data_IF_701598064593
#
_entry.id   IF_701598064593
#
_cell.length_a   1.000
_cell.length_b   1.000
_cell.length_c   1.000
_cell.angle_alpha   90.00
_cell.angle_beta   90.00
_cell.angle_gamma   90.00
#
_symmetry.space_group_name_H-M   'P 1'
#
loop_
_entity.id
_entity.type
_entity.pdbx_description
1 polymer ?
#
# COMPACT_ATOMS: atom_id res chain seq x y z
N UNK A 1 1.58 3.33 -22.94
CA UNK A 1 1.47 1.66 -22.92
C UNK A 1 2.43 0.72 -21.84
N UNK A 2 3.76 1.58 -22.24
CA UNK A 2 4.49 1.16 -20.92
C UNK A 2 4.04 1.12 -19.43
N UNK A 3 3.76 1.92 -19.14
CA UNK A 3 3.53 2.87 -17.89
C UNK A 3 2.13 2.13 -17.11
N UNK A 4 1.40 1.53 -18.26
CA UNK A 4 -0.17 0.97 -17.72
C UNK A 4 0.52 -0.36 -17.26
N UNK A 5 1.13 -1.26 -18.62
CA UNK A 5 1.41 -2.70 -17.92
C UNK A 5 2.00 -2.49 -17.21
N UNK A 6 3.22 -1.60 -16.54
CA UNK A 6 4.05 -1.85 -15.59
C UNK A 6 2.91 -1.35 -14.54
N UNK A 7 2.05 -0.42 -13.75
CA UNK A 7 1.07 -0.44 -13.10
C UNK A 7 0.24 -1.34 -12.73
N UNK A 8 -0.19 -2.11 -13.88
CA UNK A 8 -0.85 -3.16 -13.38
C UNK A 8 -0.42 -4.33 -13.02
N UNK A 9 1.07 -4.55 -13.58
CA UNK A 9 1.58 -6.18 -13.00
C UNK A 9 2.49 -5.58 -11.83
N UNK A 10 2.98 -4.71 -11.18
CA UNK A 10 2.93 -3.93 -9.89
C UNK A 10 1.98 -4.00 -9.16
N UNK A 11 1.19 -3.74 -9.60
CA UNK A 11 0.09 -3.74 -8.70
C UNK A 11 -0.72 -5.40 -8.44
N UNK A 12 -0.79 -6.18 -8.94
CA UNK A 12 -0.88 -7.69 -8.81
C UNK A 12 0.27 -8.39 -8.19
N UNK A 13 1.74 -7.70 -8.22
CA UNK A 13 2.60 -8.24 -7.49
C UNK A 13 2.40 -7.47 -6.13
N UNK A 14 1.83 -6.45 -6.26
CA UNK A 14 1.88 -5.76 -4.33
C UNK A 14 0.39 -5.90 -3.99
N UNK A 15 0.12 -6.68 -4.65
CA UNK A 15 -1.42 -7.48 -4.04
C UNK A 15 -1.00 -8.76 -3.31
N UNK A 16 0.04 -9.60 -4.24
CA UNK A 16 0.45 -11.00 -4.01
C UNK A 16 0.73 -10.82 -2.38
N UNK A 17 1.84 -9.72 -2.25
CA UNK A 17 2.72 -9.53 -1.27
C UNK A 17 1.60 -9.07 -0.07
N UNK A 18 0.42 -8.33 -0.22
CA UNK A 18 -0.18 -8.32 0.56
C UNK A 18 -0.99 -9.48 1.11
N UNK A 19 -1.56 -9.97 0.11
CA UNK A 19 -2.59 -11.44 0.91
C UNK A 19 -1.54 -12.30 1.40
N UNK A 20 -0.73 -12.31 1.19
CA UNK A 20 0.37 -12.90 2.24
C UNK A 20 0.91 -12.22 3.59
N UNK A 21 0.72 -10.73 3.78
CA UNK A 21 0.74 -10.16 4.89
C UNK A 21 -0.59 -10.35 5.70
N UNK A 22 -1.82 -10.49 5.30
CA UNK A 22 -3.01 -10.90 5.51
C UNK A 22 -3.46 -12.50 6.03
N UNK A 23 -3.23 -12.91 4.90
CA UNK A 23 -3.52 -14.04 5.14
C UNK A 23 -2.63 -15.28 5.67
N UNK A 24 -1.01 -15.31 5.93
CA UNK A 24 -0.44 -15.83 6.37
C UNK A 24 0.28 -15.24 7.69
N UNK A 25 0.24 -14.21 8.09
CA UNK A 25 0.72 -13.23 9.45
C UNK A 25 -0.75 -12.57 10.27
N UNK A 26 -1.38 -11.63 9.45
CA UNK A 26 -2.63 -10.98 10.59
C UNK A 26 -3.25 -12.18 10.69
N UNK A 27 -3.69 -13.21 9.77
CA UNK A 27 -4.98 -14.06 10.27
C UNK A 27 -4.16 -15.56 10.99
N UNK A 28 -2.91 -15.63 11.27
CA UNK A 28 -2.33 -16.31 12.02
C UNK A 28 -2.90 -16.29 13.56
N UNK A 29 -3.52 -17.42 13.80
CA UNK A 29 -3.90 -17.42 15.39
C UNK A 29 -2.88 -17.85 16.09
N UNK A 30 -2.03 -18.70 15.50
CA UNK A 30 -0.64 -19.21 16.73
C UNK A 30 0.37 -17.57 16.79
N UNK A 31 0.37 -17.01 15.93
CA UNK A 31 0.80 -15.38 16.21
C UNK A 31 0.25 -14.25 16.42
N UNK A 32 -1.63 -14.57 16.87
CA UNK A 32 -2.33 -13.93 17.61
C UNK A 32 -2.35 -14.22 18.90
N UNK A 33 -2.29 -15.59 19.60
CA UNK A 33 -1.43 -15.69 20.85
C UNK A 33 -0.52 -15.20 21.65
N UNK A 34 0.54 -14.65 20.60
CA UNK A 34 1.71 -13.98 21.54
C UNK A 34 1.71 -12.84 21.79
N UNK A 35 0.42 -11.84 21.47
CA UNK A 35 0.37 -10.71 21.86
C UNK A 35 -1.18 -10.04 21.83
N UNK A 36 -1.47 -9.22 22.88
CA UNK A 36 -2.57 -8.72 23.14
C UNK A 36 -3.38 -8.25 21.75
N UNK A 37 -4.53 -8.07 21.81
CA UNK A 37 -5.57 -7.52 20.33
C UNK A 37 -5.12 -5.90 20.51
N UNK A 38 -4.36 -5.10 21.32
CA UNK A 38 -4.35 -3.95 21.25
C UNK A 38 -2.83 -3.66 20.61
N UNK A 39 -1.41 -4.62 20.45
CA UNK A 39 -0.64 -4.81 19.79
C UNK A 39 -0.82 -5.51 18.38
N UNK A 40 -1.56 -6.22 18.45
CA UNK A 40 -1.74 -6.77 16.94
C UNK A 40 -2.78 -6.23 16.40
N UNK A 41 -3.12 -5.32 17.31
CA UNK A 41 -4.28 -3.92 16.04
C UNK A 41 -2.83 -2.79 15.50
N UNK A 42 -1.89 -2.42 16.28
CA UNK A 42 -1.05 -2.22 16.50
C UNK A 42 0.12 -2.23 15.15
N UNK A 43 0.12 -3.71 15.27
CA UNK A 43 1.32 -4.27 14.37
C UNK A 43 0.68 -4.15 12.83
N UNK A 44 -0.80 -4.02 12.77
CA UNK A 44 -1.00 -4.80 11.59
C UNK A 44 -1.91 -3.23 10.91
N UNK A 45 -2.66 -2.89 12.26
CA UNK A 45 -3.24 -1.57 11.51
C UNK A 45 -4.71 -2.11 10.49
N UNK A 46 -4.72 -1.45 9.55
CA UNK A 46 -6.00 -1.10 9.06
C UNK A 46 -5.50 -2.46 7.39
N UNK A 47 -4.35 -2.95 7.27
CA UNK A 47 -3.36 -3.33 5.99
C UNK A 47 -4.50 -4.12 5.12
N UNK A 48 -5.81 -4.97 5.94
CA UNK A 48 -6.83 -5.42 5.64
C UNK A 48 -7.80 -4.85 4.83
N UNK A 49 -8.03 -3.49 5.29
CA UNK A 49 -9.12 -3.00 4.04
C UNK A 49 -7.97 -2.70 2.94
N UNK A 50 -6.46 -1.88 3.13
CA UNK A 50 -5.36 -1.74 2.11
C UNK A 50 -5.66 -2.87 0.88
N UNK A 51 -5.52 -3.87 1.46
CA UNK A 51 -5.53 -5.21 0.35
C UNK A 51 -7.08 -5.32 -0.15
N UNK A 52 -7.95 -4.85 0.24
CA UNK A 52 -9.39 -4.96 0.22
C UNK A 52 -8.99 -3.76 -1.57
N UNK A 53 -8.87 -2.64 -1.08
CA UNK A 53 -9.12 -1.18 -1.80
C UNK A 53 -7.94 -1.75 -2.91
N UNK A 54 -6.81 -2.89 -2.86
CA UNK A 54 -5.46 -2.72 -3.99
C UNK A 54 -6.55 -3.62 -4.71
N UNK A 55 -7.44 -4.83 -4.53
CA UNK A 55 -8.22 -5.73 -5.09
C UNK A 55 -8.87 -5.14 -5.87
N UNK A 56 -9.92 -4.20 -5.46
CA UNK A 56 -10.77 -3.31 -6.35
C UNK A 56 -10.08 -2.67 -7.15
N UNK A 57 -8.55 -1.72 -6.73
CA UNK A 57 -8.30 -0.87 -7.66
C UNK A 57 -7.05 -1.96 -9.19
N UNK A 58 -6.77 -2.98 -8.55
CA UNK A 58 -6.38 -3.84 -9.50
C UNK A 58 -7.90 -4.74 -10.47
N UNK A 59 -8.90 -4.69 -10.10
CA UNK A 59 -9.70 -5.43 -10.65
C UNK A 59 -10.49 -4.13 -11.89
N UNK A 60 -10.14 -2.75 -11.09
CA UNK A 60 -10.80 -1.92 -12.19
C UNK A 60 -9.36 -1.51 -13.76
N UNK A 61 -8.71 -1.59 -13.30
CA UNK A 61 -7.73 -1.75 -14.03
C UNK A 61 -7.54 -2.66 -15.15
N UNK A 62 -7.72 -4.09 -14.82
CA UNK A 62 -8.05 -4.74 -15.74
C UNK A 62 -8.89 -5.15 -16.80
N UNK A 63 -10.33 -4.18 -15.86
CA UNK A 63 -11.52 -4.05 -16.54
C UNK A 63 -11.33 -3.29 -17.73
N UNK A 64 -10.80 -2.29 -17.70
CA UNK A 64 -10.30 -1.24 -18.64
C UNK A 64 -8.91 -1.54 -19.99
N UNK A 65 -8.27 -2.79 -19.21
CA UNK A 65 -7.42 -3.14 -20.34
C UNK A 65 -8.27 -4.05 -21.28
N UNK A 66 -9.36 -5.21 -20.40
CA UNK A 66 -10.05 -5.88 -21.75
C UNK A 66 -10.91 -4.73 -22.38
N UNK A 67 -11.60 -3.55 -22.03
CA UNK A 67 -12.10 -2.67 -22.94
C UNK A 67 -11.91 -2.03 -24.18
N UNK A 68 -10.25 -1.84 -23.96
CA UNK A 68 -9.60 -1.13 -25.17
C UNK A 68 -8.04 -1.31 -24.95
N UNK A 69 -7.55 -1.96 -25.90
CA UNK A 69 -5.86 -2.25 -25.65
C UNK A 69 -5.27 -0.50 -26.08
N UNK A 70 -5.81 0.33 -26.78
CA UNK A 70 -5.22 2.15 -26.38
C UNK A 70 -5.98 2.37 -25.22
N UNK A 71 -5.18 1.91 -24.50
CA UNK A 71 -5.00 2.68 -22.94
C UNK A 71 -5.07 3.82 -22.70
N UNK A 72 -5.98 5.03 -22.84
CA UNK A 72 -5.09 6.16 -23.48
C UNK A 72 -5.53 7.11 -21.89
N UNK A 73 -6.06 6.41 -21.08
CA UNK A 73 -6.07 7.39 -19.79
C UNK A 73 -6.30 6.53 -18.94
N UNK A 74 -5.35 6.09 -17.92
CA UNK A 74 -5.48 5.05 -16.82
C UNK A 74 -5.51 6.57 -15.39
N UNK A 75 -5.15 7.82 -15.38
CA UNK A 75 -5.18 9.03 -14.33
C UNK A 75 -6.80 8.48 -14.08
N UNK A 76 -7.71 8.88 -14.79
CA UNK A 76 -9.20 9.07 -14.23
C UNK A 76 -9.66 7.65 -13.07
N UNK A 77 -8.82 6.44 -13.80
CA UNK A 77 -8.67 5.06 -12.89
C UNK A 77 -8.02 5.39 -11.59
N UNK A 78 -6.98 5.94 -11.58
CA UNK A 78 -6.15 6.06 -10.48
C UNK A 78 -6.93 7.42 -9.12
N UNK A 79 -7.54 8.52 -10.45
CA UNK A 79 -7.86 9.43 -9.51
C UNK A 79 -9.47 8.98 -8.61
N UNK A 80 -9.75 8.16 -9.29
CA UNK A 80 -11.39 7.66 -8.83
C UNK A 80 -11.20 7.05 -7.78
N UNK A 81 -9.95 6.27 -7.11
CA UNK A 81 -9.45 5.57 -6.09
C UNK A 81 -8.77 6.15 -5.16
N UNK A 82 -7.92 7.50 -5.65
CA UNK A 82 -7.30 8.31 -4.63
C UNK A 82 -7.84 8.56 -3.42
N UNK A 83 -9.56 8.84 -3.11
CA UNK A 83 -9.85 9.64 -1.67
C UNK A 83 -10.18 8.38 -1.01
N UNK A 84 -10.33 7.14 -1.42
CA UNK A 84 -9.98 6.15 -0.69
C UNK A 84 -8.82 5.29 -0.38
N UNK A 85 -7.39 5.27 -0.99
CA UNK A 85 -6.49 5.32 -1.03
C UNK A 85 -6.12 6.10 0.08
N UNK A 86 -6.15 7.57 -0.20
CA UNK A 86 -6.09 8.83 1.24
C UNK A 86 -6.41 8.17 2.51
N UNK A 87 -7.93 7.93 2.86
CA UNK A 87 -8.46 7.29 3.73
C UNK A 87 -7.47 5.88 4.81
N UNK A 88 -6.80 5.27 3.66
CA UNK A 88 -6.69 3.93 4.88
C UNK A 88 -4.80 4.17 4.35
N UNK A 89 -4.42 4.83 3.65
CA UNK A 89 -2.64 4.92 3.69
C UNK A 89 -2.55 5.43 4.73
N UNK A 90 -3.21 6.86 4.60
CA UNK A 90 -2.59 7.82 5.96
C UNK A 90 -2.15 7.70 7.46
N UNK A 91 -3.52 6.65 7.93
CA UNK A 91 -3.06 6.37 9.08
C UNK A 91 -2.36 4.95 9.72
N UNK A 92 -2.04 4.34 7.83
CA UNK A 92 -1.12 3.07 8.31
C UNK A 92 0.49 3.75 8.75
N UNK A 93 0.65 4.68 7.79
CA UNK A 93 2.06 5.06 7.40
C UNK A 93 2.22 5.81 8.33
N UNK A 94 1.24 7.20 8.79
CA UNK A 94 1.81 8.15 9.81
C UNK A 94 2.02 7.06 11.28
N UNK A 95 1.46 6.03 11.45
CA UNK A 95 1.56 4.97 12.53
C UNK A 95 2.72 4.01 12.12
N UNK A 96 3.48 4.11 11.25
CA UNK A 96 4.82 3.21 10.60
C UNK A 96 6.07 2.76 11.75
N UNK A 97 5.95 4.06 12.05
CA UNK A 97 7.36 4.36 12.96
C UNK A 97 7.21 3.40 14.59
N UNK A 98 6.21 3.80 14.90
CA UNK A 98 5.51 2.72 16.04
C UNK A 98 5.09 1.59 15.94
N UNK A 99 4.69 1.02 15.06
CA UNK A 99 4.64 -0.40 14.34
C UNK A 99 6.10 -0.80 14.30
N UNK A 100 6.66 -0.18 13.70
CA UNK A 100 8.33 -0.83 13.68
C UNK A 100 8.68 -0.80 15.08
N UNK A 101 8.69 -0.07 16.46
CA UNK A 101 9.33 0.27 16.82
C UNK A 101 8.84 -1.41 17.85
N UNK A 102 7.77 -1.66 17.75
CA UNK A 102 6.22 -2.23 18.53
C UNK A 102 7.29 -3.71 17.67
N UNK A 103 7.04 -4.10 16.73
CA UNK A 103 7.86 -5.36 15.58
C UNK A 103 9.40 -5.59 16.65
N UNK A 104 10.02 -4.43 16.64
CA UNK A 104 11.12 -4.93 17.08
C UNK A 104 11.70 -5.28 18.87
N UNK A 105 10.40 -4.62 19.45
CA UNK A 105 10.78 -4.81 20.84
C UNK A 105 10.00 -6.26 21.04
N UNK A 106 9.20 -6.69 20.45
CA UNK A 106 8.41 -8.02 20.74
C UNK A 106 9.32 -9.17 20.17
N UNK A 107 9.83 -8.68 18.79
CA UNK A 107 11.10 -9.97 18.03
C UNK A 107 12.37 -10.32 19.52
N UNK A 108 12.99 -9.28 19.95
CA UNK A 108 13.48 -8.95 21.07
C UNK A 108 13.33 -9.45 22.41
N UNK A 109 11.77 -9.10 23.26
CA UNK A 109 11.65 -9.29 24.27
C UNK A 109 10.50 -10.44 24.81
N UNK A 110 9.28 -10.89 23.45
CA UNK A 110 8.32 -11.50 23.02
C UNK A 110 9.29 -13.33 22.13
N UNK A 111 9.52 -14.27 23.78
CA UNK A 111 10.29 -15.20 22.90
C UNK A 111 9.20 -15.85 21.95
N UNK A 112 8.29 -15.92 22.09
CA UNK A 112 6.97 -16.62 21.42
C UNK A 112 7.09 -16.10 20.26
N UNK A 113 6.49 -14.66 20.37
CA UNK A 113 5.98 -13.70 19.11
C UNK A 113 7.41 -14.35 18.21
N UNK A 114 8.35 -13.99 18.71
CA UNK A 114 10.04 -14.22 17.53
C UNK A 114 9.91 -15.61 16.96
N UNK A 115 9.26 -16.79 18.18
CA UNK A 115 9.35 -18.41 17.57
C UNK A 115 8.42 -18.29 16.34
N UNK A 116 6.82 -17.73 16.69
CA UNK A 116 6.01 -17.91 15.86
C UNK A 116 6.39 -17.50 14.28
N UNK A 117 6.86 -16.18 14.52
CA UNK A 117 7.13 -15.34 13.33
C UNK A 117 8.48 -15.97 12.62
N UNK A 118 8.91 -16.43 13.03
CA UNK A 118 10.46 -17.04 12.31
C UNK A 118 9.94 -18.75 12.09
N UNK A 119 8.59 -18.99 12.27
CA UNK A 119 7.67 -20.40 11.60
C UNK A 119 7.10 -20.15 10.98
N UNK A 120 6.64 -18.86 10.83
CA UNK A 120 5.70 -18.67 9.39
C UNK A 120 6.87 -17.72 8.46
N UNK A 121 7.94 -17.28 8.67
CA UNK A 121 8.56 -16.79 7.85
C UNK A 121 9.31 -17.63 6.85
N UNK A 122 9.33 -19.13 7.99
CA UNK A 122 9.99 -20.47 6.76
C UNK A 122 9.41 -20.88 5.82
N UNK A 123 8.32 -20.34 6.05
CA UNK A 123 7.07 -21.09 4.88
C UNK A 123 7.43 -20.61 3.30
N UNK A 124 7.42 -21.12 2.46
CA UNK A 124 7.55 -21.11 0.94
C UNK A 124 6.71 -19.62 0.90
N UNK A 125 5.71 -19.78 1.32
CA UNK A 125 4.76 -18.12 1.06
C UNK A 125 6.00 -16.84 0.84
N UNK A 126 6.52 -16.85 1.86
CA UNK A 126 6.88 -15.78 2.24
C UNK A 126 7.89 -15.28 1.00
N UNK A 127 8.43 -16.49 0.42
CA UNK A 127 9.47 -16.30 -0.64
C UNK A 127 10.65 -15.65 0.02
N UNK A 128 11.16 -16.13 1.61
CA UNK A 128 12.08 -15.60 1.76
C UNK A 128 12.24 -13.88 2.42
N UNK A 129 11.14 -13.66 2.27
CA UNK A 129 10.78 -12.40 3.22
C UNK A 129 10.24 -12.51 4.44
N UNK A 130 10.34 -11.21 5.09
CA UNK A 130 10.21 -11.34 6.58
C UNK A 130 9.25 -10.50 6.89
N UNK A 131 8.61 -10.84 8.27
CA UNK A 131 7.37 -9.94 8.86
C UNK A 131 7.71 -8.47 8.01
N UNK A 132 8.38 -7.70 8.42
CA UNK A 132 8.82 -6.58 8.75
C UNK A 132 9.07 -6.02 7.03
N UNK A 133 9.70 -6.85 6.32
CA UNK A 133 9.36 -6.61 4.86
C UNK A 133 7.79 -6.79 4.20
N UNK A 134 6.94 -7.29 4.81
CA UNK A 134 5.45 -7.16 4.20
C UNK A 134 5.20 -5.83 5.20
N UNK A 135 5.37 -5.70 6.23
CA UNK A 135 4.56 -4.71 6.81
C UNK A 135 5.28 -3.02 6.53
N UNK A 136 5.83 -2.81 5.65
CA UNK A 136 6.82 -1.57 5.15
C UNK A 136 5.91 -1.45 3.39
N UNK A 137 5.23 -2.46 2.83
CA UNK A 137 4.50 -2.61 1.10
C UNK A 137 3.67 -1.66 1.47
N UNK A 138 2.94 -0.78 2.01
CA UNK A 138 1.85 0.02 1.95
C UNK A 138 2.81 1.73 1.76
N UNK A 139 3.99 1.75 2.60
CA UNK A 139 4.13 2.68 2.65
C UNK A 139 5.23 2.82 1.10
N UNK A 140 5.68 1.60 0.71
CA UNK A 140 6.61 1.62 -0.16
C UNK A 140 5.95 1.69 -1.85
N UNK A 141 4.49 1.29 -1.81
CA UNK A 141 3.32 1.22 -2.47
C UNK A 141 2.69 3.12 -3.39
N UNK A 142 2.66 3.76 -1.98
CA UNK A 142 2.07 5.23 -2.20
C UNK A 142 3.25 5.95 -2.74
N UNK A 143 4.22 5.54 -2.02
CA UNK A 143 5.26 6.09 -2.63
C UNK A 143 5.52 6.04 -4.11
N UNK A 144 5.56 4.95 -4.61
CA UNK A 144 5.56 4.77 -5.89
C UNK A 144 4.29 5.43 -7.09
N UNK A 145 3.44 5.24 -6.35
CA UNK A 145 1.63 6.00 -7.40
C UNK A 145 1.78 7.32 -7.04
N UNK A 146 2.58 7.84 -6.39
CA UNK A 146 3.06 9.39 -6.22
C UNK A 146 4.04 9.60 -7.40
N UNK A 147 5.02 8.94 -7.45
CA UNK A 147 6.21 9.09 -8.10
C UNK A 147 5.89 8.77 -9.78
N UNK A 148 4.75 7.99 -10.31
CA UNK A 148 4.12 7.27 -11.37
C UNK A 148 3.29 8.96 -12.01
N UNK A 149 2.35 9.40 -11.14
CA UNK A 149 1.94 10.19 -11.13
C UNK A 149 2.90 11.51 -11.58
N UNK A 150 3.64 11.94 -10.96
CA UNK A 150 4.53 13.23 -11.47
C UNK A 150 5.28 12.62 -12.51
N UNK A 151 5.74 11.60 -12.91
CA UNK A 151 6.57 11.24 -14.30
C UNK A 151 5.59 11.26 -15.36
N UNK A 152 4.62 10.94 -14.77
CA UNK A 152 3.36 10.91 -16.09
C UNK A 152 2.51 12.21 -16.95
N UNK A 153 2.98 13.10 -16.34
CA UNK A 153 3.04 14.71 -16.74
C UNK A 153 1.71 15.05 -16.58
N UNK A 154 0.31 14.14 -15.65
CA UNK A 154 -0.74 14.37 -14.96
C UNK A 154 -0.82 15.68 -13.80
N UNK A 155 0.38 15.87 -13.36
CA UNK A 155 0.99 16.98 -12.21
C UNK A 155 2.04 17.56 -12.48
N UNK A 156 2.27 17.98 -13.62
CA UNK A 156 2.87 19.02 -14.56
C UNK A 156 2.09 20.14 -14.45
N UNK A 157 2.71 21.04 -14.10
CA UNK A 157 1.70 22.35 -13.33
C UNK A 157 2.37 23.53 -14.96
N UNK A 158 1.90 22.82 -15.47
CA UNK A 158 1.42 23.77 -16.95
C UNK A 158 -0.08 24.57 -17.03
N UNK A 159 -0.31 25.67 -16.67
CA UNK A 159 -1.77 26.36 -16.80
C UNK A 159 -2.53 26.12 -18.00
N UNK A 160 -2.90 24.82 -18.91
CA UNK A 160 -3.73 24.18 -19.76
C UNK A 160 -4.53 25.57 -19.31
N UNK A 161 -4.64 27.08 -20.00
CA UNK A 161 -5.69 27.76 -20.54
C UNK A 161 -6.96 27.38 -21.33
N UNK A 162 -7.82 26.17 -20.60
CA UNK A 162 -9.40 25.89 -21.05
C UNK A 162 -9.95 25.79 -19.65
N UNK A 163 -10.78 26.68 -19.39
CA UNK A 163 -11.56 26.33 -18.24
C UNK A 163 -12.41 25.01 -17.87
N UNK A 164 -12.28 24.24 -17.07
CA UNK A 164 -12.68 22.88 -16.79
C UNK A 164 -12.41 23.08 -15.35
N UNK A 165 -13.67 23.25 -14.26
CA UNK A 165 -13.88 22.60 -13.20
C UNK A 165 -12.60 21.73 -12.56
N UNK A 166 -11.32 22.43 -11.55
CA UNK A 166 -10.87 21.93 -10.69
C UNK A 166 -11.74 21.13 -9.62
N UNK A 167 -11.46 19.60 -10.21
CA UNK A 167 -12.44 18.65 -9.91
C UNK A 167 -11.50 18.31 -8.45
N UNK A 168 -12.54 18.69 -7.29
CA UNK A 168 -11.79 18.54 -5.90
C UNK A 168 -10.68 17.66 -5.50
N UNK A 169 -10.53 16.64 -6.19
CA UNK A 169 -9.81 15.52 -5.51
C UNK A 169 -8.24 15.54 -6.21
N UNK A 170 -8.19 16.68 -6.88
CA UNK A 170 -6.92 17.00 -7.09
C UNK A 170 -5.96 17.64 -6.13
N UNK A 171 -6.43 18.30 -5.41
CA UNK A 171 -5.65 19.04 -4.30
C UNK A 171 -5.99 18.28 -2.76
N UNK A 172 -6.60 17.01 -2.97
CA UNK A 172 -6.30 16.60 -1.51
C UNK A 172 -5.33 15.33 -1.65
N UNK A 173 -5.05 14.63 -3.15
CA UNK A 173 -3.94 13.91 -3.33
C UNK A 173 -3.00 14.76 -3.00
N UNK A 174 -2.53 15.88 -3.49
CA UNK A 174 -1.61 16.67 -2.92
C UNK A 174 -1.19 17.39 -1.51
N UNK A 175 -2.65 16.97 -0.94
CA UNK A 175 -2.44 17.34 0.73
C UNK A 175 -1.85 16.01 1.41
N UNK A 176 -1.97 15.26 0.73
CA UNK A 176 -1.70 13.64 1.24
C UNK A 176 -0.31 12.85 0.60
N UNK A 177 -0.35 13.28 -0.08
CA UNK A 177 1.21 12.87 -0.68
C UNK A 177 2.45 14.12 -0.56
N UNK A 178 1.92 15.59 -0.15
CA UNK A 178 3.14 16.33 0.20
C UNK A 178 3.33 17.17 1.32
N UNK A 179 1.70 16.96 2.08
CA UNK A 179 2.20 17.70 3.66
C UNK A 179 2.30 16.27 4.92
N UNK A 180 2.45 15.32 4.50
CA UNK A 180 2.60 14.24 5.79
C UNK A 180 2.90 12.81 5.73
N UNK A 181 3.49 12.78 4.63
CA UNK A 181 4.93 11.48 4.15
C UNK A 181 5.68 11.86 4.64
N UNK A 182 6.96 11.25 6.02
CA UNK A 182 8.30 11.63 6.43
C UNK A 182 8.86 11.69 4.91
N UNK A 183 9.97 12.00 4.47
CA UNK A 183 11.19 12.64 3.38
C UNK A 183 11.73 10.89 3.19
N UNK A 184 11.53 10.51 2.11
CA UNK A 184 12.48 8.85 2.22
C UNK A 184 13.64 8.70 2.72
N UNK A 185 13.77 8.03 3.78
CA UNK A 185 14.93 7.90 4.57
C UNK A 185 16.12 7.56 3.23
N UNK A 186 17.11 8.28 3.11
CA UNK A 186 18.01 8.66 2.24
C UNK A 186 19.28 7.79 2.54
#
# INVERSE_FOLDING_TARGET
MQSTFELIGSEASYLKSLRVAVNHFYASEALKWTVSPMEHHSLFSNIHRITAASEKFLMNLEIRLGQSVLISQLEDIVLQHCPEFQRLYVPYVTNMMYQEALVNQLLQQNRHFHFAVKRLESDPVCQRQSLKSFLVLPFQRITRIKLILEVGGAFSGAPRSHETAECGGHSQLKSVIYQRLPAPLQ
#
